data_IF_479771930502
#
_entry.id   IF_479771930502
#
_cell.length_a   1.000
_cell.length_b   1.000
_cell.length_c   1.000
_cell.angle_alpha   90.00
_cell.angle_beta   90.00
_cell.angle_gamma   90.00
#
_symmetry.space_group_name_H-M   'P 1'
#
loop_
_entity.id
_entity.type
_entity.pdbx_description
1 polymer ?
#
# COMPACT_ATOMS: atom_id res chain seq x y z
N UNK A 1 66.32 -58.22 -3.62
CA UNK A 1 66.70 -57.24 -3.24
C UNK A 1 67.49 -56.16 -4.25
N UNK A 2 66.24 -55.32 -3.79
CA UNK A 2 66.60 -53.80 -3.87
C UNK A 2 66.60 -53.06 -3.00
N UNK A 3 67.07 -52.62 -2.35
CA UNK A 3 66.94 -52.26 -0.90
C UNK A 3 67.19 -50.35 -1.11
N UNK A 4 66.58 -49.99 -0.09
CA UNK A 4 65.83 -48.28 -0.71
C UNK A 4 67.01 -47.68 0.12
N UNK A 5 66.99 -46.28 -0.03
CA UNK A 5 67.28 -45.38 0.98
C UNK A 5 68.73 -44.86 0.93
N UNK A 6 69.27 -43.83 0.98
CA UNK A 6 68.66 -42.03 1.21
C UNK A 6 69.56 -40.68 1.07
N UNK A 7 69.38 -39.83 1.01
CA UNK A 7 69.91 -39.01 1.47
C UNK A 7 69.79 -37.44 1.22
N UNK A 8 69.14 -36.53 1.60
CA UNK A 8 69.23 -35.33 1.81
C UNK A 8 68.97 -33.59 0.93
N UNK A 9 68.26 -33.20 2.40
CA UNK A 9 67.22 -32.07 1.81
C UNK A 9 68.03 -30.47 1.34
N UNK A 10 68.07 -29.77 0.66
CA UNK A 10 67.35 -28.86 0.90
C UNK A 10 66.42 -28.06 0.22
N UNK A 11 65.20 -27.07 0.86
CA UNK A 11 64.84 -25.70 0.61
C UNK A 11 64.86 -25.06 -0.47
N UNK A 12 64.50 -24.55 -1.91
CA UNK A 12 64.20 -23.18 -2.09
C UNK A 12 63.17 -23.12 -3.09
N UNK A 13 61.70 -23.24 -2.41
CA UNK A 13 61.10 -21.56 -3.27
C UNK A 13 60.46 -21.82 -4.49
N UNK A 14 59.31 -21.29 -4.80
CA UNK A 14 58.37 -20.80 -5.53
C UNK A 14 58.00 -21.31 -7.05
N UNK A 15 56.68 -21.58 -7.11
CA UNK A 15 55.68 -21.66 -8.18
C UNK A 15 54.35 -21.56 -7.95
N UNK A 16 53.69 -21.06 -7.11
CA UNK A 16 52.60 -20.82 -7.66
C UNK A 16 51.69 -21.29 -9.20
N UNK A 17 50.32 -22.71 -8.22
CA UNK A 17 49.96 -23.46 -9.17
C UNK A 17 48.15 -22.52 -9.36
N UNK A 18 48.35 -22.10 -10.97
CA UNK A 18 47.60 -21.24 -11.40
C UNK A 18 45.89 -20.93 -10.47
N UNK A 19 45.73 -20.04 -9.79
CA UNK A 19 44.17 -19.81 -10.15
C UNK A 19 43.24 -20.16 -11.53
N UNK A 20 43.02 -20.96 -11.27
CA UNK A 20 41.53 -21.85 -12.62
C UNK A 20 40.73 -20.28 -12.71
N UNK A 21 41.23 -19.12 -13.10
CA UNK A 21 40.47 -17.75 -13.62
C UNK A 21 39.22 -18.37 -14.63
N UNK A 22 37.86 -19.12 -14.31
CA UNK A 22 36.78 -19.67 -15.08
C UNK A 22 36.83 -17.73 -15.95
N UNK A 23 36.37 -18.41 -17.24
CA UNK A 23 36.13 -17.14 -18.29
C UNK A 23 34.98 -16.55 -17.84
N UNK A 24 34.79 -15.14 -17.97
CA UNK A 24 34.56 -13.95 -17.13
C UNK A 24 32.65 -14.36 -17.08
N UNK A 25 32.34 -15.25 -18.61
CA UNK A 25 31.17 -14.83 -18.75
C UNK A 25 30.23 -15.99 -18.34
N UNK A 26 31.73 -17.43 -17.58
CA UNK A 26 31.08 -18.68 -16.63
C UNK A 26 30.65 -18.03 -15.27
N UNK A 27 31.66 -17.09 -15.00
CA UNK A 27 31.79 -16.33 -13.44
C UNK A 27 30.50 -15.50 -13.16
N UNK A 28 30.00 -14.80 -14.26
CA UNK A 28 28.53 -14.23 -14.66
C UNK A 28 27.83 -14.91 -14.60
N UNK A 29 27.59 -16.30 -14.92
CA UNK A 29 26.22 -17.53 -14.96
C UNK A 29 26.35 -17.91 -13.35
N UNK A 30 27.62 -18.28 -12.88
CA UNK A 30 27.67 -18.79 -11.92
C UNK A 30 27.18 -17.81 -10.54
N UNK A 31 27.40 -16.77 -10.89
CA UNK A 31 26.72 -15.90 -9.93
C UNK A 31 25.55 -15.00 -9.76
N UNK A 32 25.26 -15.44 -11.27
CA UNK A 32 23.73 -15.10 -11.41
C UNK A 32 22.96 -16.29 -10.63
N UNK A 33 23.13 -17.42 -11.30
CA UNK A 33 22.53 -18.74 -10.40
C UNK A 33 22.77 -19.03 -8.81
N UNK A 34 23.72 -18.32 -8.41
CA UNK A 34 23.94 -18.25 -7.06
C UNK A 34 22.91 -17.02 -6.20
N UNK A 35 22.87 -16.06 -7.27
CA UNK A 35 21.92 -15.16 -6.87
C UNK A 35 20.49 -15.26 -6.47
N UNK A 36 20.07 -16.20 -7.51
CA UNK A 36 19.00 -16.59 -7.45
C UNK A 36 18.62 -17.60 -6.50
N UNK A 37 19.42 -18.68 -5.98
CA UNK A 37 18.80 -19.95 -5.13
C UNK A 37 19.54 -19.11 -3.74
N UNK A 38 20.47 -17.97 -3.82
CA UNK A 38 20.45 -17.04 -2.24
C UNK A 38 18.71 -16.25 -1.75
N UNK A 39 18.24 -16.05 -3.23
CA UNK A 39 17.22 -15.15 -3.10
C UNK A 39 16.09 -15.90 -2.86
N UNK A 40 16.03 -16.93 -3.04
CA UNK A 40 15.00 -18.24 -2.88
C UNK A 40 15.12 -18.74 -1.25
N UNK A 41 16.51 -18.84 -0.91
CA UNK A 41 17.13 -19.48 0.66
C UNK A 41 16.25 -18.31 1.79
N UNK A 42 16.71 -16.64 1.36
CA UNK A 42 16.33 -15.70 1.66
C UNK A 42 14.84 -15.20 2.22
N UNK A 43 14.04 -15.83 1.85
CA UNK A 43 12.76 -15.49 1.30
C UNK A 43 12.04 -16.75 2.31
N UNK A 44 12.35 -18.03 2.01
CA UNK A 44 12.15 -19.15 2.85
C UNK A 44 12.56 -18.75 4.50
N UNK A 45 13.78 -18.25 4.65
CA UNK A 45 14.18 -18.20 5.91
C UNK A 45 13.67 -16.78 6.40
N UNK A 46 13.20 -16.25 5.63
CA UNK A 46 12.07 -14.62 6.49
C UNK A 46 10.82 -15.29 6.67
N UNK A 47 10.16 -16.48 5.67
CA UNK A 47 9.21 -17.29 6.17
C UNK A 47 9.15 -17.96 7.31
N UNK A 48 10.35 -18.63 7.86
CA UNK A 48 10.59 -19.58 8.87
C UNK A 48 11.31 -18.57 10.01
N UNK A 49 11.25 -17.37 10.07
CA UNK A 49 11.51 -16.20 11.07
C UNK A 49 10.30 -15.77 11.64
N UNK A 50 9.32 -15.63 10.53
CA UNK A 50 7.66 -15.17 11.02
C UNK A 50 7.08 -16.40 11.41
N UNK A 51 7.05 -17.08 11.18
CA UNK A 51 6.45 -18.35 11.68
C UNK A 51 6.82 -18.84 12.95
N UNK A 52 8.46 -18.52 13.21
CA UNK A 52 8.66 -18.68 14.52
C UNK A 52 8.55 -17.90 15.60
N UNK A 53 8.35 -16.62 15.25
CA UNK A 53 7.99 -15.61 16.16
C UNK A 53 6.50 -15.27 16.13
N UNK A 54 6.22 -15.74 15.56
CA UNK A 54 4.47 -15.81 15.73
C UNK A 54 4.26 -17.52 16.84
N UNK A 55 4.64 -18.25 16.65
CA UNK A 55 5.20 -19.39 17.99
C UNK A 55 5.84 -19.00 19.27
N UNK A 56 6.76 -18.43 19.45
CA UNK A 56 7.01 -17.68 20.58
C UNK A 56 6.00 -16.84 21.17
N UNK A 57 5.48 -15.94 20.20
CA UNK A 57 4.31 -15.12 20.60
C UNK A 57 3.10 -15.57 21.46
N UNK A 58 3.01 -16.93 20.65
CA UNK A 58 1.46 -18.06 21.48
C UNK A 58 2.06 -18.51 22.77
N UNK A 59 3.60 -18.86 22.86
CA UNK A 59 3.97 -19.51 24.43
C UNK A 59 3.98 -18.89 25.23
N UNK A 60 4.00 -17.33 24.98
CA UNK A 60 4.41 -16.24 25.72
C UNK A 60 2.76 -16.01 26.24
N UNK A 61 1.69 -15.91 25.72
CA UNK A 61 0.65 -15.89 26.10
C UNK A 61 -0.30 -17.14 26.38
N UNK A 62 0.14 -18.35 26.26
CA UNK A 62 -0.38 -19.74 27.19
C UNK A 62 0.62 -19.28 28.35
N UNK A 63 1.84 -19.19 28.56
CA UNK A 63 2.67 -19.29 30.16
C UNK A 63 1.71 -18.05 30.90
N UNK A 64 1.43 -16.98 30.19
CA UNK A 64 0.89 -15.87 31.16
C UNK A 64 -0.46 -16.13 31.33
N UNK A 65 -1.01 -16.92 30.44
CA UNK A 65 -2.65 -17.57 31.15
C UNK A 65 -2.87 -19.12 31.79
N UNK A 66 -1.86 -19.58 31.99
CA UNK A 66 -1.77 -20.90 32.79
C UNK A 66 -1.75 -20.08 34.43
N UNK A 67 -0.60 -19.27 34.62
CA UNK A 67 -0.15 -18.41 35.54
C UNK A 67 -1.46 -17.81 36.68
N UNK A 68 -2.92 -16.92 35.72
CA UNK A 68 -3.75 -16.53 36.08
C UNK A 68 -4.85 -17.11 36.77
N UNK A 69 -5.05 -18.04 36.54
CA UNK A 69 -6.12 -19.39 37.02
C UNK A 69 -5.67 -20.01 38.10
N UNK A 70 -4.79 -19.73 39.32
CA UNK A 70 -4.63 -20.34 40.04
C UNK A 70 -5.15 -19.38 41.24
N UNK A 71 -6.15 -18.84 41.25
CA UNK A 71 -6.75 -17.75 42.66
C UNK A 71 -7.37 -18.23 43.61
N UNK A 72 -7.11 -18.51 44.65
CA UNK A 72 -7.75 -18.49 46.07
C UNK A 72 -9.04 -19.20 46.37
N UNK A 73 -9.41 -20.05 45.82
CA UNK A 73 -10.83 -20.61 46.18
C UNK A 73 -10.91 -22.44 46.18
N UNK A 74 -9.47 -23.23 46.00
CA UNK A 74 -9.71 -24.49 46.08
C UNK A 74 -8.56 -25.46 46.99
N UNK A 75 -7.51 -24.49 47.58
CA UNK A 75 -6.69 -24.91 48.75
C UNK A 75 -7.16 -25.77 50.02
N UNK A 76 -8.20 -25.98 50.48
CA UNK A 76 -8.85 -26.34 51.69
C UNK A 76 -9.70 -27.65 51.94
N UNK A 77 -10.00 -28.23 50.52
CA UNK A 77 -10.66 -29.78 50.70
C UNK A 77 -9.44 -31.10 50.23
N UNK A 78 -8.26 -31.05 49.97
CA UNK A 78 -7.99 -32.14 49.94
C UNK A 78 -6.63 -32.53 51.03
N UNK A 79 -7.10 -33.04 51.91
CA UNK A 79 -6.59 -33.73 53.23
C UNK A 79 -6.48 -34.79 52.49
N UNK A 80 -6.21 -35.80 51.58
CA UNK A 80 -6.74 -37.09 51.07
C UNK A 80 -5.57 -37.49 50.22
N UNK A 81 -4.36 -38.69 51.12
CA UNK A 81 -4.10 -39.82 50.22
C UNK A 81 -3.56 -39.83 49.26
N UNK A 82 -2.17 -39.65 48.86
CA UNK A 82 -1.22 -40.57 48.27
C UNK A 82 -1.94 -41.04 46.72
N UNK A 83 -1.56 -41.14 45.38
CA UNK A 83 -1.41 -41.97 44.33
C UNK A 83 -0.24 -41.19 43.77
N UNK A 84 0.84 -41.65 43.34
CA UNK A 84 1.79 -41.01 42.22
C UNK A 84 1.72 -41.78 40.66
N UNK A 85 1.47 -40.76 39.56
CA UNK A 85 1.14 -41.44 38.18
C UNK A 85 1.60 -40.38 37.04
N UNK A 86 2.65 -40.71 36.92
CA UNK A 86 3.32 -40.55 35.42
C UNK A 86 3.11 -39.57 34.48
N UNK A 87 3.60 -38.56 34.29
CA UNK A 87 4.01 -38.30 32.89
C UNK A 87 3.10 -38.66 31.80
N UNK A 88 1.98 -38.02 31.03
CA UNK A 88 1.85 -37.81 30.07
C UNK A 88 1.08 -36.70 30.00
N UNK A 89 1.41 -35.84 28.92
CA UNK A 89 0.79 -34.72 28.35
C UNK A 89 0.96 -33.37 28.19
N UNK A 90 2.12 -33.00 28.19
CA UNK A 90 2.77 -31.30 27.53
C UNK A 90 3.12 -31.43 25.86
N UNK A 91 3.60 -32.68 25.48
CA UNK A 91 4.14 -32.43 24.25
C UNK A 91 2.97 -33.11 22.93
N UNK A 92 1.67 -33.14 23.18
CA UNK A 92 1.16 -33.32 21.88
C UNK A 92 0.91 -32.21 21.10
N UNK A 93 2.13 -31.17 20.53
CA UNK A 93 1.66 -30.39 19.12
C UNK A 93 0.63 -30.69 18.64
N UNK A 94 -1.20 -30.06 18.45
CA UNK A 94 -1.81 -30.51 17.71
C UNK A 94 -1.60 -30.37 16.49
N UNK A 95 -1.22 -30.61 15.42
CA UNK A 95 -0.33 -30.89 14.02
C UNK A 95 -2.35 -30.58 13.52
N UNK A 96 -2.18 -29.36 12.67
CA UNK A 96 -3.09 -29.37 12.21
C UNK A 96 -3.40 -30.49 11.16
N UNK A 97 -4.90 -30.91 10.57
CA UNK A 97 -5.10 -31.33 9.42
C UNK A 97 -4.45 -31.27 8.29
N UNK A 98 -3.90 -32.55 7.28
CA UNK A 98 -3.95 -31.51 6.27
C UNK A 98 -4.83 -30.94 5.40
N UNK A 99 -5.95 -30.87 5.59
CA UNK A 99 -7.19 -30.23 5.33
C UNK A 99 -7.25 -28.95 5.65
N UNK A 100 -6.78 -29.10 6.92
CA UNK A 100 -6.88 -27.80 7.62
C UNK A 100 -5.88 -26.95 7.19
N UNK A 101 -4.72 -27.38 7.04
CA UNK A 101 -3.45 -26.87 6.44
C UNK A 101 -3.59 -26.34 5.12
N UNK A 102 -4.11 -26.88 3.76
CA UNK A 102 -4.96 -26.62 2.63
C UNK A 102 -5.79 -25.76 2.20
N UNK A 103 -6.55 -25.94 3.46
CA UNK A 103 -7.81 -24.25 3.53
C UNK A 103 -7.34 -22.97 4.36
N UNK A 104 -6.31 -23.31 5.05
CA UNK A 104 -5.36 -22.08 5.69
C UNK A 104 -4.72 -21.48 4.38
N UNK A 105 -3.65 -22.77 3.42
CA UNK A 105 -2.95 -21.95 2.15
C UNK A 105 -3.74 -21.50 1.22
N UNK A 106 -5.17 -21.60 0.86
CA UNK A 106 -6.48 -21.14 0.41
C UNK A 106 -6.73 -19.86 0.70
N UNK A 107 -7.22 -20.09 1.76
CA UNK A 107 -7.74 -18.39 2.35
C UNK A 107 -6.53 -17.29 2.24
N UNK A 108 -4.95 -17.56 2.90
CA UNK A 108 -3.73 -16.80 2.35
C UNK A 108 -3.63 -16.44 0.93
N UNK A 109 -3.91 -17.42 -0.08
CA UNK A 109 -3.80 -17.30 -0.75
C UNK A 109 -4.84 -16.20 -1.70
N UNK A 110 -6.49 -16.25 -1.38
CA UNK A 110 -6.96 -14.99 -1.59
C UNK A 110 -7.06 -14.03 -0.88
N UNK A 111 -6.28 -13.46 0.15
CA UNK A 111 -6.10 -12.51 0.77
C UNK A 111 -4.72 -12.09 0.25
N UNK A 112 -3.77 -12.73 0.18
CA UNK A 112 -3.06 -11.84 -1.04
C UNK A 112 -3.64 -11.59 -2.18
N UNK A 113 -4.03 -12.00 -2.84
CA UNK A 113 -4.49 -11.66 -4.54
C UNK A 113 -5.66 -10.56 -3.97
N UNK A 114 -6.62 -10.17 -2.69
CA UNK A 114 -7.20 -9.20 -2.72
C UNK A 114 -6.70 -8.05 -2.46
N UNK A 115 -4.95 -8.35 -1.43
CA UNK A 115 -4.28 -7.14 -1.34
C UNK A 115 -3.14 -6.46 -2.79
N UNK A 116 -3.23 -7.45 -3.55
CA UNK A 116 -2.82 -7.25 -4.64
C UNK A 116 -3.51 -6.29 -5.72
N UNK A 117 -4.57 -6.83 -5.75
CA UNK A 117 -6.03 -5.97 -6.09
C UNK A 117 -6.37 -4.66 -5.80
N UNK A 118 -5.80 -4.36 -4.40
CA UNK A 118 -6.01 -3.25 -3.57
C UNK A 118 -5.01 -2.28 -4.41
N UNK A 119 -3.85 -3.03 -3.93
CA UNK A 119 -2.53 -2.10 -4.03
C UNK A 119 -2.51 -1.84 -5.76
N UNK A 120 -2.97 -2.37 -6.68
CA UNK A 120 -2.79 -2.00 -8.20
C UNK A 120 -4.09 -0.78 -8.43
N UNK A 121 -5.16 -0.93 -7.87
CA UNK A 121 -6.29 0.56 -7.65
C UNK A 121 -5.77 1.36 -7.21
N UNK A 122 -4.79 1.28 -5.68
CA UNK A 122 -4.19 2.99 -5.44
C UNK A 122 -2.92 3.47 -5.90
N UNK A 123 -2.60 2.13 -6.63
CA UNK A 123 -0.96 2.71 -7.91
C UNK A 123 -1.58 3.27 -8.97
N UNK A 124 -2.44 2.69 -9.64
CA UNK A 124 -3.43 3.54 -10.60
C UNK A 124 -3.99 4.68 -10.10
N UNK A 125 -4.82 4.75 -9.02
CA UNK A 125 -5.44 6.22 -9.13
C UNK A 125 -4.00 7.38 -8.72
N UNK A 126 -3.13 6.47 -7.85
CA UNK A 126 -1.98 7.67 -7.39
C UNK A 126 -0.86 8.28 -8.80
N UNK A 127 -0.70 6.85 -9.83
CA UNK A 127 -0.54 7.65 -10.89
C UNK A 127 -1.13 8.58 -12.12
N UNK A 128 -2.41 8.32 -12.10
CA UNK A 128 -3.62 9.64 -12.80
C UNK A 128 -3.45 10.58 -11.86
N UNK A 129 -3.45 10.88 -10.45
CA UNK A 129 -3.51 11.75 -9.68
C UNK A 129 -1.85 12.31 -9.95
N UNK A 130 -1.00 12.27 -10.64
CA UNK A 130 0.65 12.70 -10.64
C UNK A 130 0.25 13.27 -12.10
N UNK A 131 0.04 12.15 -13.45
CA UNK A 131 -0.23 12.62 -14.59
C UNK A 131 -1.45 13.91 -14.31
N UNK A 132 -2.34 13.94 -13.91
CA UNK A 132 -3.09 15.41 -14.01
C UNK A 132 -2.21 16.38 -13.14
N UNK A 133 -0.98 16.36 -12.59
CA UNK A 133 -0.64 17.21 -11.66
C UNK A 133 0.33 17.56 -13.00
N UNK A 134 1.14 17.07 -13.65
CA UNK A 134 1.95 17.14 -14.55
C UNK A 134 0.89 18.17 -15.80
N UNK A 135 0.02 17.35 -16.15
CA UNK A 135 -0.93 18.20 -17.20
C UNK A 135 -1.07 19.44 -16.96
N UNK A 136 -1.70 19.83 -15.83
CA UNK A 136 -1.82 20.97 -15.15
C UNK A 136 -0.56 21.98 -15.01
N UNK A 137 0.78 21.43 -15.03
CA UNK A 137 1.63 22.35 -14.49
C UNK A 137 2.16 22.47 -16.28
N UNK A 138 2.10 21.61 -16.91
CA UNK A 138 2.73 21.83 -18.32
C UNK A 138 1.74 23.06 -18.96
N UNK A 139 0.48 22.90 -18.75
CA UNK A 139 -0.85 24.02 -19.02
C UNK A 139 -0.39 25.53 -18.67
N UNK A 140 -0.41 25.28 -17.59
CA UNK A 140 0.44 26.78 -16.88
C UNK A 140 1.69 27.10 -17.08
N UNK A 141 2.49 26.36 -17.93
CA UNK A 141 3.50 26.53 -18.30
C UNK A 141 3.63 27.55 -19.62
N UNK A 142 2.98 26.73 -20.33
CA UNK A 142 3.13 27.23 -21.81
C UNK A 142 2.06 28.58 -21.86
N UNK A 143 0.79 28.73 -20.75
CA UNK A 143 0.17 30.32 -20.23
C UNK A 143 1.28 31.18 -20.05
N UNK A 144 1.98 30.94 -19.28
CA UNK A 144 3.23 31.36 -18.45
C UNK A 144 4.44 32.19 -19.91
N UNK A 145 4.99 31.21 -20.98
CA UNK A 145 5.37 31.59 -21.63
C UNK A 145 5.01 32.41 -22.49
N UNK A 146 3.64 31.99 -23.21
CA UNK A 146 2.18 32.66 -23.88
C UNK A 146 2.62 34.63 -23.09
N UNK A 147 2.09 34.63 -22.01
CA UNK A 147 1.94 35.50 -21.00
C UNK A 147 3.57 36.56 -21.44
N UNK A 148 4.41 35.90 -21.20
CA UNK A 148 5.85 36.45 -21.00
C UNK A 148 6.29 37.15 -22.81
N UNK A 149 5.73 35.83 -23.77
CA UNK A 149 6.24 36.47 -24.95
C UNK A 149 5.12 37.33 -25.55
N UNK A 150 4.03 37.39 -25.27
CA UNK A 150 3.15 39.01 -25.14
C UNK A 150 3.70 40.26 -24.70
N UNK A 151 4.03 39.94 -23.35
CA UNK A 151 4.34 41.12 -22.53
C UNK A 151 5.69 41.89 -23.26
N UNK A 152 6.40 40.59 -23.87
CA UNK A 152 8.10 41.33 -24.30
C UNK A 152 7.48 41.73 -25.86
N UNK A 153 6.81 41.89 -26.45
CA UNK A 153 5.85 41.98 -27.71
C UNK A 153 5.96 43.02 -27.41
N UNK A 154 4.43 43.55 -26.50
CA UNK A 154 3.57 44.57 -26.88
C UNK A 154 3.92 45.82 -25.87
N UNK A 155 4.65 45.74 -24.56
CA UNK A 155 4.83 46.18 -23.89
C UNK A 155 6.37 46.47 -23.93
N UNK A 156 7.56 45.41 -23.99
CA UNK A 156 8.95 46.03 -23.68
C UNK A 156 9.51 46.59 -24.87
N UNK A 157 9.16 45.66 -26.26
CA UNK A 157 9.68 46.60 -27.59
C UNK A 157 9.03 47.74 -27.54
N UNK A 158 8.05 48.04 -27.51
CA UNK A 158 6.94 49.09 -28.10
C UNK A 158 7.63 50.61 -26.85
N UNK A 159 7.62 50.18 -25.25
CA UNK A 159 8.59 51.67 -24.17
C UNK A 159 9.61 51.78 -24.64
N UNK A 160 10.96 50.50 -24.97
CA UNK A 160 12.11 50.36 -25.12
C UNK A 160 12.84 51.88 -25.82
N UNK A 161 12.26 52.52 -26.76
CA UNK A 161 12.78 53.07 -26.84
C UNK A 161 12.20 54.99 -26.68
N UNK A 162 11.47 54.46 -25.53
CA UNK A 162 10.49 55.78 -24.65
C UNK A 162 10.58 55.53 -23.21
N UNK A 163 11.15 54.50 -22.46
CA UNK A 163 11.72 54.79 -21.33
C UNK A 163 11.93 55.74 -20.59
N UNK A 164 10.78 56.17 -19.77
CA UNK A 164 10.96 57.59 -18.60
C UNK A 164 9.72 58.26 -18.98
N UNK A 165 9.15 58.02 -20.10
CA UNK A 165 8.37 59.14 -20.80
C UNK A 165 6.62 58.42 -19.97
N UNK A 166 5.92 59.48 -19.95
CA UNK A 166 4.25 59.24 -19.44
C UNK A 166 3.79 58.48 -20.57
N UNK A 167 4.12 58.37 -21.58
CA UNK A 167 3.40 57.22 -22.41
C UNK A 167 3.97 56.29 -22.67
N UNK A 168 5.05 55.62 -22.05
CA UNK A 168 5.66 54.35 -21.29
C UNK A 168 4.84 53.78 -20.03
N UNK A 169 4.74 54.73 -19.24
CA UNK A 169 3.69 54.58 -17.65
C UNK A 169 2.65 54.28 -18.13
N UNK A 170 1.77 55.16 -19.18
CA UNK A 170 0.40 54.95 -19.51
C UNK A 170 0.19 53.64 -20.55
N UNK A 171 1.37 53.31 -21.10
CA UNK A 171 0.92 51.52 -21.38
C UNK A 171 1.11 50.78 -20.74
N UNK A 172 2.00 50.92 -19.76
CA UNK A 172 2.28 49.47 -18.78
C UNK A 172 1.01 49.49 -17.96
N UNK A 173 0.60 50.64 -17.49
CA UNK A 173 -1.17 51.07 -16.64
C UNK A 173 -1.98 50.44 -17.40
N UNK A 174 -2.05 50.58 -18.40
CA UNK A 174 -3.25 50.30 -19.59
C UNK A 174 -3.21 48.66 -19.14
N UNK A 175 -1.90 47.96 -19.55
CA UNK A 175 -1.57 46.39 -19.75
C UNK A 175 -2.46 45.89 -18.73
N UNK A 176 -2.12 46.23 -17.20
CA UNK A 176 -2.21 45.98 -15.89
C UNK A 176 -3.64 45.91 -15.96
N UNK A 177 -4.28 46.87 -16.23
CA UNK A 177 -5.68 46.92 -16.29
C UNK A 177 -6.12 45.71 -16.94
N UNK A 178 -6.27 46.04 -18.45
CA UNK A 178 -6.72 44.66 -19.63
C UNK A 178 -6.29 43.56 -19.10
N UNK A 179 -5.28 43.05 -17.87
CA UNK A 179 -5.04 41.82 -17.74
C UNK A 179 -5.57 41.45 -16.40
N UNK A 180 -5.74 42.59 -15.77
CA UNK A 180 -6.73 42.34 -14.28
C UNK A 180 -8.62 41.77 -14.99
N UNK A 181 -8.92 43.20 -15.84
CA UNK A 181 -10.11 42.29 -16.69
C UNK A 181 -10.21 41.62 -16.89
N UNK A 182 -9.63 40.97 -18.02
CA UNK A 182 -9.14 39.33 -18.66
C UNK A 182 -9.05 38.36 -17.35
N UNK A 183 -8.59 38.41 -15.89
CA UNK A 183 -8.61 37.77 -14.94
C UNK A 183 -9.87 37.44 -14.04
N UNK A 184 -10.86 38.72 -13.78
CA UNK A 184 -11.87 38.78 -14.09
C UNK A 184 -13.29 37.93 -14.81
N UNK A 185 -12.94 38.51 -15.91
CA UNK A 185 -14.30 37.27 -16.98
C UNK A 185 -13.91 36.01 -16.41
N UNK A 186 -12.89 35.51 -16.60
CA UNK A 186 -12.41 34.46 -16.34
C UNK A 186 -13.09 33.92 -15.48
N UNK A 187 -12.81 34.57 -14.36
CA UNK A 187 -13.40 34.10 -12.80
C UNK A 187 -14.56 33.75 -13.00
N UNK A 188 -15.76 35.03 -13.40
CA UNK A 188 -16.65 34.89 -13.98
C UNK A 188 -17.77 33.55 -14.52
N UNK A 189 -16.88 33.33 -15.62
CA UNK A 189 -16.64 32.17 -16.21
C UNK A 189 -16.47 31.11 -15.46
N UNK A 190 -15.22 30.84 -14.61
CA UNK A 190 -15.51 29.85 -14.02
C UNK A 190 -16.61 29.49 -13.16
N UNK A 191 -16.94 30.76 -12.70
CA UNK A 191 -18.15 30.19 -11.25
C UNK A 191 -19.52 30.20 -11.93
N UNK A 192 -19.54 30.40 -13.24
CA UNK A 192 -20.88 30.64 -13.46
C UNK A 192 -20.81 28.70 -14.07
N UNK A 193 -19.96 28.24 -14.73
CA UNK A 193 -19.35 26.96 -14.85
C UNK A 193 -19.68 26.01 -13.71
N UNK A 194 -18.89 26.50 -12.85
CA UNK A 194 -19.11 25.76 -11.13
C UNK A 194 -20.53 25.44 -11.10
N UNK A 195 -21.51 26.61 -11.23
CA UNK A 195 -22.64 26.19 -10.60
C UNK A 195 -23.41 25.40 -11.34
N UNK A 196 -23.31 25.56 -12.95
CA UNK A 196 -23.58 24.57 -14.15
C UNK A 196 -23.06 23.20 -13.99
N UNK A 197 -22.14 22.74 -13.23
CA UNK A 197 -22.13 21.87 -13.23
C UNK A 197 -22.17 21.01 -11.85
N UNK A 198 -22.26 21.93 -11.03
CA UNK A 198 -23.26 21.40 -9.56
C UNK A 198 -24.31 21.12 -9.69
N UNK A 199 -25.55 21.91 -10.21
CA UNK A 199 -26.80 21.54 -11.15
C UNK A 199 -26.50 20.03 -11.70
N UNK A 200 -25.88 19.81 -12.51
CA UNK A 200 -25.93 18.94 -13.53
C UNK A 200 -25.59 17.46 -12.32
N UNK A 201 -24.68 17.54 -11.65
CA UNK A 201 -24.44 16.47 -10.75
C UNK A 201 -25.51 15.89 -9.54
N UNK A 202 -26.23 17.28 -9.07
CA UNK A 202 -27.30 17.20 -8.20
C UNK A 202 -28.17 16.27 -9.01
N UNK A 203 -28.77 16.49 -10.46
CA UNK A 203 -29.29 16.13 -11.26
C UNK A 203 -29.08 14.52 -11.47
N UNK A 204 -27.70 14.02 -11.75
CA UNK A 204 -27.59 12.93 -12.19
C UNK A 204 -27.61 12.10 -10.99
N UNK A 205 -27.08 12.72 -9.86
CA UNK A 205 -27.37 11.62 -8.47
C UNK A 205 -29.04 11.44 -7.78
N UNK A 206 -30.07 12.74 -8.34
CA UNK A 206 -31.19 12.38 -8.37
C UNK A 206 -32.20 11.50 -9.17
N UNK A 207 -31.24 11.58 -10.40
CA UNK A 207 -31.65 9.88 -11.32
C UNK A 207 -30.83 8.88 -10.60
N UNK A 208 -29.50 8.46 -10.40
CA UNK A 208 -29.14 7.74 -9.91
C UNK A 208 -30.26 7.18 -8.50
N UNK A 209 -30.25 7.70 -7.77
CA UNK A 209 -31.52 7.46 -6.58
C UNK A 209 -32.63 7.11 -6.78
N UNK A 210 -33.47 7.47 -7.86
CA UNK A 210 -34.41 7.06 -8.63
C UNK A 210 -34.06 6.03 -9.46
N UNK A 211 -33.27 5.66 -10.19
CA UNK A 211 -32.84 4.40 -10.85
C UNK A 211 -32.82 3.34 -9.93
N UNK A 212 -32.01 3.37 -8.62
CA UNK A 212 -31.53 2.56 -7.45
C UNK A 212 -33.15 1.99 -6.99
N UNK A 213 -33.57 3.45 -6.46
CA UNK A 213 -34.59 2.66 -5.62
C UNK A 213 -36.06 2.53 -6.65
N UNK A 214 -36.18 2.87 -7.90
CA UNK A 214 -36.84 2.08 -8.56
C UNK A 214 -36.35 0.45 -9.05
N UNK A 215 -34.98 -0.07 -9.06
CA UNK A 215 -34.09 -1.18 -9.23
C UNK A 215 -34.58 -1.86 -7.73
N UNK A 216 -34.51 -1.32 -6.44
CA UNK A 216 -35.12 -1.78 -5.05
C UNK A 216 -36.61 -2.24 -5.13
N UNK A 217 -37.55 -1.21 -5.83
CA UNK A 217 -38.90 -1.54 -5.98
C UNK A 217 -39.33 -2.41 -7.08
N UNK A 218 -38.93 -2.61 -8.02
CA UNK A 218 -38.58 -4.08 -8.92
C UNK A 218 -37.98 -5.33 -8.85
N UNK A 219 -37.31 -5.19 -7.65
CA UNK A 219 -36.48 -6.50 -6.88
C UNK A 219 -38.21 -6.66 -5.41
N UNK A 220 -39.58 -6.30 -5.64
CA UNK A 220 -40.73 -7.08 -4.59
C UNK A 220 -40.21 -8.62 -5.15
N UNK A 221 -40.09 -9.60 -4.11
CA UNK A 221 -40.50 -10.87 -4.53
C UNK A 221 -42.24 -11.33 -4.60
N UNK A 222 -42.41 -11.76 -5.78
CA UNK A 222 -43.86 -12.25 -5.65
C UNK A 222 -44.23 -13.07 -4.45
N UNK A 223 -44.97 -12.76 -3.60
CA UNK A 223 -45.66 -13.36 -2.65
C UNK A 223 -45.98 -14.89 -2.73
N UNK A 224 -45.19 -15.48 -3.09
CA UNK A 224 -45.24 -16.82 -2.63
C UNK A 224 -44.13 -17.66 -2.23
N UNK A 225 -44.88 -18.34 -1.03
CA UNK A 225 -44.05 -19.18 -0.12
C UNK A 225 -42.98 -18.79 1.22
N UNK A 226 -43.49 -18.48 1.76
CA UNK A 226 -42.79 -17.71 3.14
C UNK A 226 -42.31 -19.00 4.12
N UNK A 227 -41.25 -19.38 3.80
CA UNK A 227 -40.60 -20.02 4.54
C UNK A 227 -39.52 -19.63 5.42
N UNK A 228 -39.85 -19.65 7.12
CA UNK A 228 -39.20 -19.12 7.74
C UNK A 228 -37.63 -18.69 7.58
N UNK A 229 -36.92 -17.53 7.91
CA UNK A 229 -35.37 -17.30 7.95
C UNK A 229 -34.75 -17.45 8.85
N UNK A 230 -33.66 -18.75 8.83
CA UNK A 230 -33.12 -18.93 9.95
C UNK A 230 -32.29 -17.66 10.76
N UNK A 231 -32.43 -18.04 12.19
CA UNK A 231 -32.08 -16.97 13.17
C UNK A 231 -30.50 -16.35 13.11
N UNK A 232 -29.93 -15.72 13.00
CA UNK A 232 -28.53 -15.13 13.42
C UNK A 232 -28.17 -15.26 14.69
N UNK A 233 -27.11 -15.31 15.08
CA UNK A 233 -26.61 -14.75 16.42
C UNK A 233 -26.56 -13.48 16.83
N UNK A 234 -27.57 -12.76 17.91
CA UNK A 234 -26.99 -11.48 17.98
C UNK A 234 -25.90 -11.34 18.78
N UNK A 235 -24.72 -10.72 17.86
CA UNK A 235 -23.28 -10.31 18.31
C UNK A 235 -22.53 -9.57 17.61
N UNK A 236 -22.45 -8.94 15.99
CA UNK A 236 -21.76 -9.09 15.45
C UNK A 236 -21.94 -7.57 14.58
N UNK A 237 -22.84 -6.64 14.96
CA UNK A 237 -23.35 -5.01 14.03
C UNK A 237 -23.18 -4.23 15.14
N UNK A 238 -21.72 -3.80 15.20
CA UNK A 238 -21.45 -2.18 15.99
C UNK A 238 -21.64 -1.21 14.66
N UNK A 239 -22.86 -0.45 14.10
CA UNK A 239 -22.80 0.21 13.26
C UNK A 239 -21.16 1.33 13.30
N UNK A 240 -20.17 1.45 11.68
CA UNK A 240 -19.87 2.19 11.68
C UNK A 240 -20.13 3.72 12.16
N UNK A 241 -19.23 4.53 12.79
CA UNK A 241 -18.78 5.40 13.60
C UNK A 241 -18.93 6.81 12.39
N UNK A 242 -20.12 7.52 12.36
CA UNK A 242 -20.10 8.70 10.79
C UNK A 242 -18.85 9.29 11.86
N UNK A 243 -18.32 9.84 10.47
CA UNK A 243 -17.06 11.16 10.91
C UNK A 243 -18.25 12.39 11.12
N UNK A 244 -17.54 13.19 12.21
CA UNK A 244 -18.26 14.15 12.80
C UNK A 244 -17.63 15.55 11.41
N UNK A 245 -18.20 16.18 10.85
CA UNK A 245 -18.14 17.36 9.85
C UNK A 245 -17.46 18.69 10.82
N UNK A 246 -16.35 18.71 11.41
CA UNK A 246 -15.80 20.03 11.83
C UNK A 246 -15.87 20.75 10.45
N UNK A 247 -17.17 21.74 10.71
CA UNK A 247 -16.70 23.21 9.85
C UNK A 247 -15.80 24.16 10.75
N UNK A 248 -14.47 24.09 9.23
CA UNK A 248 -13.54 25.46 9.79
C UNK A 248 -14.46 26.52 9.27
N UNK A 249 -14.40 27.45 10.49
CA UNK A 249 -15.09 28.71 10.42
C UNK A 249 -14.39 29.72 10.38
N UNK A 250 -13.94 30.35 9.06
CA UNK A 250 -13.37 31.17 8.46
C UNK A 250 -13.56 32.35 9.69
N UNK A 251 -11.82 33.01 10.01
CA UNK A 251 -11.92 33.93 10.40
C UNK A 251 -10.87 34.67 9.75
#
# INVERSE_FOLDING_TARGET
>A
MISEDDSGASTTELQVEEDNELPIIQLCGLVEEFSYGNSALKTETEMFEKYYNKLESRDQRTSRMSEIKISGAEFAQLRGRRRSKSRIGLDRVTSLSVDQKCELVQKELEDTKDELRHLRANAERDLQYHEAIIEEAEIRWTEIRRAVHEFKKDILKTISKKKGSILATQRVMKYIEDMNRRRDNMKDKLRLKNVSLKVQRKKMLLQLRQLCLGAALCRKPSLTSFRSPPAWPKGFWSPPHTPLYHTATCL
#
